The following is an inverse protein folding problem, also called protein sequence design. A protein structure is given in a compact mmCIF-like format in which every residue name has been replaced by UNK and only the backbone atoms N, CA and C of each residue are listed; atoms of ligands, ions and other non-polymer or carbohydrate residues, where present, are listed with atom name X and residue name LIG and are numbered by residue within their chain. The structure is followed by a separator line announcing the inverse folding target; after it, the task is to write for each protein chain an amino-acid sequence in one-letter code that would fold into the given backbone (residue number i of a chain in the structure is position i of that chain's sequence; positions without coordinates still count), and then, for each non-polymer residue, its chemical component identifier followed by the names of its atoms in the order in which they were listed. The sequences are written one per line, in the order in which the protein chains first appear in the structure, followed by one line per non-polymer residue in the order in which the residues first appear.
data_IF_409515921802
#
_entry.id   IF_409515921802
#
_cell.length_a   1.000
_cell.length_b   1.000
_cell.length_c   1.000
_cell.angle_alpha   90.00
_cell.angle_beta   90.00
_cell.angle_gamma   90.00
#
_symmetry.space_group_name_H-M   'P 1'
#
loop_
_entity.id
_entity.type
_entity.pdbx_description
1 polymer ?
#
# COMPACT_ATOMS: atom_id res chain seq x y z
N UNK A 1 4.55 14.07 -49.90
CA UNK A 1 4.40 15.32 -48.78
C UNK A 1 2.92 14.62 -47.91
N UNK A 2 3.14 13.90 -46.99
CA UNK A 2 2.07 13.34 -45.90
C UNK A 2 2.17 14.06 -44.70
N UNK A 3 0.83 14.94 -45.16
CA UNK A 3 0.81 16.19 -43.99
C UNK A 3 -0.03 15.29 -42.38
N UNK A 4 0.68 14.63 -41.87
CA UNK A 4 0.17 14.07 -40.53
C UNK A 4 -0.52 15.12 -39.67
N UNK A 5 -1.84 14.84 -40.18
CA UNK A 5 -2.84 16.33 -39.06
C UNK A 5 -2.86 15.66 -37.41
N UNK A 6 -2.37 16.02 -36.59
CA UNK A 6 -2.50 15.86 -35.50
C UNK A 6 -3.57 16.32 -34.45
N UNK A 7 -4.44 16.13 -33.49
CA UNK A 7 -5.62 16.33 -33.19
C UNK A 7 -5.80 18.19 -32.77
N UNK A 8 -4.41 18.21 -32.36
CA UNK A 8 -3.73 19.55 -31.72
C UNK A 8 -4.04 20.53 -32.92
N UNK A 9 -3.71 20.37 -34.36
CA UNK A 9 -3.63 21.18 -35.10
C UNK A 9 -5.29 21.37 -35.60
N UNK A 10 -6.18 20.12 -35.81
CA UNK A 10 -7.09 20.29 -36.25
C UNK A 10 -8.32 21.34 -34.82
N UNK A 11 -7.73 21.17 -33.48
CA UNK A 11 -8.60 21.61 -32.51
C UNK A 11 -8.21 23.50 -32.38
N UNK A 12 -6.68 23.86 -32.81
CA UNK A 12 -6.72 25.11 -32.94
C UNK A 12 -7.29 26.01 -34.25
N UNK A 13 -7.76 25.13 -35.33
CA UNK A 13 -7.87 25.81 -36.61
C UNK A 13 -9.70 26.19 -35.95
N UNK A 14 -10.59 25.75 -34.64
CA UNK A 14 -11.76 25.70 -35.12
C UNK A 14 -12.45 26.60 -33.48
N UNK A 15 -11.86 27.31 -33.17
CA UNK A 15 -12.27 27.93 -32.05
C UNK A 15 -13.34 26.79 -31.09
N UNK A 16 -13.45 26.07 -31.06
CA UNK A 16 -14.53 25.38 -30.17
C UNK A 16 -13.71 24.27 -30.05
N UNK A 17 -13.77 23.88 -28.27
CA UNK A 17 -13.47 22.84 -27.73
C UNK A 17 -14.49 22.00 -27.58
N UNK A 18 -14.21 20.84 -28.49
CA UNK A 18 -15.30 19.44 -28.26
C UNK A 18 -14.56 18.07 -28.09
N UNK A 19 -15.00 17.52 -27.21
CA UNK A 19 -14.59 16.48 -26.43
C UNK A 19 -15.02 15.41 -27.88
N UNK A 20 -14.17 15.18 -28.56
CA UNK A 20 -14.19 13.97 -29.52
C UNK A 20 -14.00 12.48 -28.83
N UNK A 21 -15.53 11.92 -29.21
CA UNK A 21 -15.50 10.25 -28.39
C UNK A 21 -13.93 9.92 -28.81
N UNK A 22 -13.59 8.62 -28.15
CA UNK A 22 -12.32 7.92 -27.86
C UNK A 22 -11.95 7.30 -29.35
N UNK A 23 -10.52 7.58 -30.69
CA UNK A 23 -10.76 6.80 -31.81
C UNK A 23 -9.35 6.23 -31.49
N UNK A 24 -9.61 4.88 -31.50
CA UNK A 24 -8.60 3.67 -30.96
C UNK A 24 -7.31 4.41 -32.49
N UNK A 25 -8.03 4.73 -33.69
CA UNK A 25 -6.79 5.10 -34.56
C UNK A 25 -6.22 6.24 -35.14
N UNK A 26 -6.25 7.15 -33.94
CA UNK A 26 -5.37 8.36 -33.73
C UNK A 26 -4.60 8.14 -32.40
N UNK A 27 -3.42 8.52 -32.70
CA UNK A 27 -2.34 8.89 -31.75
C UNK A 27 -2.47 9.93 -30.48
N UNK A 28 -2.70 9.49 -29.32
CA UNK A 28 -3.48 10.64 -28.16
C UNK A 28 -2.44 11.83 -28.00
N UNK A 29 -1.37 11.43 -28.23
CA UNK A 29 -0.01 12.10 -28.16
C UNK A 29 0.67 12.61 -29.39
N UNK A 30 1.34 13.93 -29.38
CA UNK A 30 1.93 14.50 -30.53
C UNK A 30 3.67 13.54 -30.10
N UNK A 31 4.23 12.95 -31.36
CA UNK A 31 5.49 12.92 -32.30
C UNK A 31 6.15 11.78 -31.11
N UNK A 32 6.20 10.82 -30.73
CA UNK A 32 6.83 9.43 -29.99
C UNK A 32 6.46 8.15 -31.30
N UNK A 33 7.58 7.80 -31.85
CA UNK A 33 7.33 6.39 -32.38
C UNK A 33 6.40 5.54 -31.45
N UNK A 34 5.37 5.00 -32.36
CA UNK A 34 4.43 3.96 -31.92
C UNK A 34 5.69 2.45 -31.41
N UNK A 35 6.71 2.31 -31.41
CA UNK A 35 7.72 1.68 -31.28
C UNK A 35 8.23 1.51 -29.74
N UNK A 36 7.64 2.42 -28.84
CA UNK A 36 8.04 2.25 -27.28
C UNK A 36 6.75 2.57 -25.88
N UNK A 37 6.24 1.98 -26.31
CA UNK A 37 4.59 1.56 -25.76
C UNK A 37 5.35 0.22 -24.82
N UNK A 38 5.34 0.14 -23.58
CA UNK A 38 5.43 -1.46 -22.98
C UNK A 38 4.28 -1.94 -23.17
N UNK A 39 4.17 -2.81 -24.27
CA UNK A 39 3.16 -3.90 -24.47
C UNK A 39 2.83 -4.44 -23.23
N UNK A 40 3.81 -4.54 -21.87
CA UNK A 40 3.30 -5.31 -20.71
C UNK A 40 2.81 -4.50 -19.73
N UNK A 41 2.06 -5.15 -19.06
CA UNK A 41 1.13 -4.95 -17.90
C UNK A 41 1.97 -4.54 -16.84
N UNK A 42 1.86 -3.25 -15.87
CA UNK A 42 2.92 -2.75 -15.08
C UNK A 42 2.68 -3.64 -13.87
N UNK A 43 3.52 -3.91 -13.17
CA UNK A 43 3.97 -4.36 -11.69
C UNK A 43 2.80 -3.32 -10.64
N UNK A 44 2.33 -4.12 -10.01
CA UNK A 44 1.85 -3.34 -8.76
C UNK A 44 1.87 -3.71 -7.18
N UNK A 45 2.13 -2.84 -6.30
CA UNK A 45 2.52 -3.48 -5.15
C UNK A 45 0.98 -3.11 -4.21
N UNK A 46 0.69 -4.21 -3.32
CA UNK A 46 -0.08 -4.31 -1.93
C UNK A 46 0.69 -4.45 -0.83
N UNK A 47 0.80 -3.76 0.05
CA UNK A 47 0.82 -4.40 1.36
C UNK A 47 -0.29 -4.66 2.69
N UNK A 48 -0.69 -5.51 2.86
CA UNK A 48 -1.62 -5.92 3.41
C UNK A 48 -0.75 -5.95 5.54
N UNK A 49 -1.33 -5.65 6.20
CA UNK A 49 -0.62 -5.51 7.41
C UNK A 49 -1.91 -5.63 8.76
N UNK A 50 -1.90 -7.16 9.77
CA UNK A 50 -2.58 -7.07 10.77
C UNK A 50 -1.35 -6.85 11.58
N UNK A 51 -2.05 -6.13 12.51
CA UNK A 51 -0.99 -6.28 14.18
C UNK A 51 -1.05 -7.19 14.89
N UNK A 52 -0.42 -7.31 15.86
CA UNK A 52 -0.01 -8.56 17.17
C UNK A 52 0.34 -9.43 16.53
N UNK A 53 0.67 -10.20 15.26
CA UNK A 53 1.32 -11.05 14.68
C UNK A 53 0.27 -12.18 14.48
N UNK A 54 0.75 -13.24 14.82
CA UNK A 54 -0.10 -14.46 14.41
C UNK A 54 0.05 -15.84 15.58
N UNK A 55 -0.68 -17.19 15.37
CA UNK A 55 -0.83 -17.74 15.98
C UNK A 55 0.52 -18.72 15.52
N UNK A 56 1.21 -18.63 16.75
CA UNK A 56 3.17 -19.42 16.37
C UNK A 56 3.02 -20.42 15.82
N UNK A 57 2.10 -21.43 16.48
CA UNK A 57 2.61 -22.91 16.48
C UNK A 57 1.97 -22.94 14.79
N UNK A 58 0.65 -22.45 14.17
CA UNK A 58 0.21 -22.70 12.97
C UNK A 58 0.12 -22.04 11.95
N UNK A 59 1.57 -20.99 11.61
CA UNK A 59 2.29 -20.13 10.81
C UNK A 59 3.44 -20.72 10.60
N UNK A 60 3.23 -21.24 9.48
CA UNK A 60 4.20 -22.10 8.78
C UNK A 60 3.64 -22.57 7.39
N UNK A 61 4.95 -22.94 6.52
CA UNK A 61 4.81 -23.59 5.18
C UNK A 61 6.36 -24.25 5.32
N UNK A 62 6.13 -25.78 4.60
CA UNK A 62 7.10 -26.62 4.38
C UNK A 62 6.92 -27.18 2.92
N UNK A 63 7.75 -27.70 2.01
CA UNK A 63 7.86 -28.27 0.71
C UNK A 63 7.61 -26.95 -0.46
N UNK A 64 7.24 -27.32 -1.72
CA UNK A 64 7.76 -26.81 -2.94
C UNK A 64 6.99 -26.95 -3.84
N UNK A 65 5.74 -25.60 -4.30
CA UNK A 65 5.41 -25.51 -5.65
C UNK A 65 3.86 -26.42 -5.15
N UNK A 66 3.23 -27.02 -5.79
CA UNK A 66 1.71 -27.70 -5.82
C UNK A 66 1.81 -28.70 -4.42
N UNK A 67 3.08 -29.02 -4.14
CA UNK A 67 3.29 -29.95 -2.52
C UNK A 67 3.66 -29.20 -1.58
N UNK A 68 3.58 -27.92 -1.65
CA UNK A 68 4.15 -26.53 -0.38
C UNK A 68 2.83 -27.21 0.48
N UNK A 69 2.83 -27.70 1.89
CA UNK A 69 1.91 -28.29 2.96
C UNK A 69 1.72 -26.64 3.81
N UNK A 70 0.75 -26.20 4.09
CA UNK A 70 0.38 -25.04 4.92
C UNK A 70 0.03 -25.42 6.27
N UNK A 71 0.41 -24.23 7.28
CA UNK A 71 -0.14 -24.29 8.84
C UNK A 71 -1.81 -23.91 8.46
N UNK A 72 -2.68 -24.06 9.67
CA UNK A 72 -3.53 -23.48 9.57
C UNK A 72 -4.05 -21.91 9.77
N UNK A 73 -3.36 -21.34 9.60
CA UNK A 73 -3.39 -19.65 9.80
C UNK A 73 -3.39 -19.44 8.08
N UNK A 74 -2.52 -20.21 7.16
CA UNK A 74 -2.34 -20.08 5.97
C UNK A 74 -2.93 -20.68 4.90
N UNK A 75 -3.96 -22.11 5.68
CA UNK A 75 -4.93 -22.31 4.70
C UNK A 75 -5.84 -21.46 3.83
N UNK A 76 -6.49 -20.49 3.82
CA UNK A 76 -7.39 -19.85 2.65
C UNK A 76 -5.76 -19.21 1.67
N UNK A 77 -4.57 -19.67 2.01
CA UNK A 77 -3.83 -19.42 0.36
C UNK A 77 -3.61 -20.99 -0.40
N UNK A 78 -4.13 -21.95 0.18
CA UNK A 78 -3.67 -23.05 -0.41
C UNK A 78 -4.05 -23.15 -1.98
N UNK A 79 -4.47 -22.30 -2.48
CA UNK A 79 -5.21 -22.38 -3.88
C UNK A 79 -3.71 -21.76 -4.91
N UNK A 80 -3.34 -20.87 -3.90
CA UNK A 80 -2.16 -19.76 -4.50
C UNK A 80 -0.70 -20.35 -4.44
N UNK A 81 -0.43 -21.64 -3.65
CA UNK A 81 0.81 -22.19 -3.44
C UNK A 81 1.88 -21.78 -4.27
N UNK A 82 1.73 -21.97 -5.69
CA UNK A 82 2.75 -22.05 -6.95
C UNK A 82 2.60 -20.79 -7.34
N UNK A 83 2.09 -19.66 -6.68
CA UNK A 83 2.16 -18.28 -6.85
C UNK A 83 2.24 -17.48 -5.50
N UNK A 84 3.02 -18.20 -4.14
CA UNK A 84 3.24 -17.73 -3.12
C UNK A 84 4.47 -18.02 -2.93
N UNK A 85 4.88 -16.87 -2.11
CA UNK A 85 6.70 -16.93 -1.37
C UNK A 85 6.41 -17.35 -0.20
N UNK A 86 6.82 -17.90 0.49
CA UNK A 86 6.82 -18.03 1.97
C UNK A 86 7.98 -17.37 2.73
N UNK A 87 8.41 -16.33 3.47
CA UNK A 87 9.92 -15.78 4.18
C UNK A 87 9.30 -15.78 5.26
N UNK A 88 10.59 -15.92 6.15
CA UNK A 88 10.62 -16.18 7.53
C UNK A 88 12.24 -15.80 7.77
N UNK A 89 12.38 -15.18 9.24
CA UNK A 89 13.65 -14.90 9.41
C UNK A 89 13.98 -13.94 9.55
N UNK A 90 13.17 -13.04 8.75
CA UNK A 90 13.15 -11.28 8.87
C UNK A 90 12.84 -10.51 9.93
N UNK A 91 13.58 -9.78 10.26
CA UNK A 91 13.28 -8.52 11.39
C UNK A 91 13.68 -7.36 10.61
N UNK A 92 13.38 -6.33 11.83
CA UNK A 92 13.69 -4.79 11.18
C UNK A 92 13.97 -4.69 13.04
N UNK A 93 15.93 -4.14 12.41
CA UNK A 93 16.73 -3.97 13.64
C UNK A 93 16.29 -2.37 14.90
N UNK A 94 15.75 -1.66 13.71
CA UNK A 94 15.39 -0.63 14.67
C UNK A 94 14.15 -0.66 15.18
N UNK A 95 13.31 -1.80 15.02
CA UNK A 95 11.51 -1.91 15.77
C UNK A 95 12.52 -2.85 17.48
N UNK A 96 13.20 -3.42 16.97
CA UNK A 96 13.53 -3.90 18.74
C UNK A 96 14.23 -3.12 19.64
N UNK A 97 14.49 -1.85 18.93
CA UNK A 97 14.87 -0.50 20.03
C UNK A 97 13.87 0.45 20.69
N UNK A 98 13.20 0.38 21.72
CA UNK A 98 12.43 1.26 21.96
C UNK A 98 10.55 0.42 22.82
N UNK A 99 9.81 1.23 22.50
CA UNK A 99 8.21 0.62 22.78
C UNK A 99 8.07 -0.41 21.75
N UNK A 100 7.74 -1.68 22.35
CA UNK A 100 7.47 -2.75 21.37
C UNK A 100 6.46 -2.05 20.68
N UNK A 101 4.88 -1.83 21.16
CA UNK A 101 3.74 -1.66 19.77
C UNK A 101 4.28 -0.36 19.00
N UNK A 102 4.96 0.79 19.06
CA UNK A 102 5.33 2.04 18.96
C UNK A 102 6.32 1.51 17.79
N UNK A 103 7.68 1.23 18.07
CA UNK A 103 8.67 1.03 17.37
C UNK A 103 8.67 -0.31 16.76
N UNK A 104 7.53 -1.44 16.75
CA UNK A 104 7.55 -2.13 16.14
C UNK A 104 6.44 -2.32 14.53
N UNK A 105 6.00 -1.24 14.69
CA UNK A 105 5.18 -1.25 13.91
C UNK A 105 5.37 0.60 12.61
N UNK A 106 5.75 1.43 13.78
CA UNK A 106 5.98 2.72 12.71
C UNK A 106 7.12 2.91 12.11
N UNK A 107 7.90 1.84 11.91
CA UNK A 107 8.93 1.71 11.13
C UNK A 107 9.11 0.73 10.33
N UNK A 108 8.10 -0.32 10.12
CA UNK A 108 7.94 -1.43 9.72
C UNK A 108 8.27 -1.15 8.33
N UNK A 109 7.51 -0.51 7.36
CA UNK A 109 7.97 -0.21 6.07
C UNK A 109 9.01 0.55 5.52
N UNK A 110 10.04 1.09 6.50
CA UNK A 110 11.25 2.06 6.34
C UNK A 110 12.44 1.39 6.81
N UNK A 111 12.67 0.72 8.10
CA UNK A 111 13.26 0.09 8.59
C UNK A 111 13.89 1.43 9.61
N UNK A 112 13.54 2.52 9.34
CA UNK A 112 14.23 3.43 10.22
C UNK A 112 13.87 3.44 11.68
N UNK A 113 15.56 4.37 12.57
CA UNK A 113 14.58 4.17 13.74
C UNK A 113 13.45 5.67 13.98
N UNK A 114 12.88 5.49 15.16
CA UNK A 114 11.67 6.31 16.12
C UNK A 114 11.96 7.27 16.88
N UNK A 115 11.63 8.28 16.71
CA UNK A 115 11.85 9.20 17.93
C UNK A 115 11.24 8.78 18.69
N UNK A 116 11.44 9.52 19.96
CA UNK A 116 10.63 9.23 21.51
C UNK A 116 10.49 11.07 21.84
N UNK A 117 9.83 11.61 22.95
CA UNK A 117 9.66 12.17 23.67
C UNK A 117 8.97 13.58 23.01
N UNK A 118 7.55 13.19 22.20
CA UNK A 118 7.15 14.00 21.58
C UNK A 118 7.26 14.35 20.00
N UNK A 119 8.85 14.09 19.53
CA UNK A 119 9.41 14.27 18.03
C UNK A 119 8.22 13.02 17.35
N UNK A 120 7.92 13.19 16.49
CA UNK A 120 7.46 12.15 15.35
C UNK A 120 8.07 12.31 14.40
N UNK A 121 9.02 11.37 14.14
CA UNK A 121 9.87 10.95 13.01
C UNK A 121 10.31 9.47 13.05
N UNK A 122 9.86 8.84 11.86
CA UNK A 122 10.19 7.59 11.27
C UNK A 122 11.42 7.58 10.29
N UNK A 123 10.80 6.64 8.62
CA UNK A 123 11.65 6.89 7.67
C UNK A 123 10.57 6.84 6.36
N UNK A 124 10.55 7.56 5.84
CA UNK A 124 9.50 7.44 4.43
C UNK A 124 9.67 5.60 3.94
N UNK A 125 8.51 5.13 4.16
CA UNK A 125 8.16 4.02 3.55
C UNK A 125 8.38 3.17 2.07
N UNK A 126 8.56 2.52 1.91
CA UNK A 126 8.81 1.79 0.71
C UNK A 126 7.85 1.88 -0.24
N UNK A 127 6.38 2.58 0.25
CA UNK A 127 5.15 2.45 -0.45
C UNK A 127 4.91 3.66 -0.79
N UNK A 128 5.49 4.21 0.11
CA UNK A 128 5.27 6.05 -0.36
C UNK A 128 6.81 6.82 -1.36
N UNK A 129 7.86 5.94 -0.92
CA UNK A 129 9.13 6.04 -2.30
C UNK A 129 8.53 5.68 -3.97
N UNK A 130 7.76 4.32 -3.71
CA UNK A 130 7.18 3.98 -4.99
C UNK A 130 5.73 5.12 -5.31
N UNK A 131 5.42 5.55 -4.45
CA UNK A 131 4.52 6.61 -5.12
C UNK A 131 5.03 7.54 -5.75
N UNK A 132 6.08 8.57 -4.69
CA UNK A 132 6.86 9.64 -5.34
C UNK A 132 7.54 9.48 -6.88
N UNK A 133 7.81 7.58 -7.33
CA UNK A 133 8.42 7.70 -8.16
C UNK A 133 7.91 7.22 -9.42
N UNK A 134 5.69 6.66 -9.11
CA UNK A 134 5.05 6.56 -10.10
C UNK A 134 3.98 7.39 -9.53
N UNK A 135 4.10 8.52 -9.48
CA UNK A 135 3.06 9.54 -8.94
C UNK A 135 2.49 10.12 -10.38
N UNK A 136 3.51 9.67 -11.65
CA UNK A 136 3.03 10.59 -12.87
C UNK A 136 2.63 9.82 -13.69
N UNK A 137 2.76 8.10 -13.30
CA UNK A 137 1.83 7.22 -14.22
C UNK A 137 0.57 6.87 -13.90
N UNK A 138 0.19 6.96 -12.67
CA UNK A 138 -1.44 6.54 -12.15
C UNK A 138 -1.89 7.57 -12.06
N UNK A 139 -3.19 8.39 -11.45
CA UNK A 139 -3.80 8.88 -11.15
C UNK A 139 -4.14 9.54 -10.33
N UNK A 140 -3.86 8.24 -9.30
CA UNK A 140 -3.84 7.96 -7.69
C UNK A 140 -2.30 7.62 -7.43
N UNK A 141 -1.16 8.07 -6.62
CA UNK A 141 -0.17 8.11 -6.46
C UNK A 141 0.42 6.45 -5.50
N UNK A 142 -0.67 6.93 -4.84
CA UNK A 142 -0.85 5.85 -3.58
C UNK A 142 -1.87 5.64 -2.78
N UNK A 143 -2.31 4.25 -2.68
CA UNK A 143 -3.85 3.89 -1.86
C UNK A 143 -3.87 3.60 -0.79
N UNK A 144 -3.68 4.40 0.87
CA UNK A 144 -3.40 4.31 1.91
C UNK A 144 -4.50 3.88 2.49
N UNK A 145 -5.27 2.47 2.70
CA UNK A 145 -6.44 2.26 3.39
C UNK A 145 -6.17 1.44 4.99
N UNK A 146 -7.76 1.63 5.73
CA UNK A 146 -7.19 1.47 6.75
C UNK A 146 -8.97 0.63 7.57
N UNK A 147 -8.97 0.03 8.38
CA UNK A 147 -10.23 -0.53 8.93
C UNK A 147 -10.45 -0.08 10.28
N UNK A 148 -9.43 0.48 10.76
CA UNK A 148 -8.96 1.06 12.32
C UNK A 148 -8.32 2.34 12.63
N UNK A 149 -9.08 3.31 13.34
CA UNK A 149 -9.27 4.51 13.04
C UNK A 149 -7.40 4.54 14.27
N UNK A 150 -6.88 5.87 14.05
CA UNK A 150 -5.94 5.96 14.42
C UNK A 150 -6.17 6.48 16.37
N UNK A 151 -5.13 6.34 17.24
CA UNK A 151 -4.96 6.41 18.68
C UNK A 151 -4.36 7.43 18.68
N UNK A 152 -5.04 8.99 18.73
CA UNK A 152 -3.82 10.39 19.11
C UNK A 152 -3.68 9.99 20.44
N UNK A 153 -2.95 9.40 21.09
CA UNK A 153 -2.16 9.61 22.29
C UNK A 153 -0.79 9.22 22.13
N UNK A 154 -0.32 9.35 23.90
CA UNK A 154 1.05 8.94 23.78
C UNK A 154 0.85 7.63 24.93
N UNK A 155 2.18 6.64 24.57
CA UNK A 155 2.59 5.20 25.02
C UNK A 155 3.42 5.21 25.42
N UNK A 156 4.09 5.14 26.70
CA UNK A 156 5.48 4.54 27.27
C UNK A 156 6.15 5.79 26.68
N UNK A 157 6.45 7.33 26.28
CA UNK A 157 6.82 8.29 26.04
C UNK A 157 7.12 8.64 23.95
N UNK A 158 6.01 7.47 23.69
CA UNK A 158 6.03 7.63 21.73
C UNK A 158 4.94 8.08 21.85
N UNK A 159 4.67 8.23 20.60
CA UNK A 159 2.95 8.91 20.03
C UNK A 159 2.71 7.41 19.45
N UNK A 160 0.98 7.01 19.92
CA UNK A 160 0.23 6.17 19.28
C UNK A 160 0.21 5.94 17.67
N UNK A 161 0.51 7.14 17.04
CA UNK A 161 0.48 7.28 15.67
C UNK A 161 1.34 5.99 14.91
N UNK A 162 2.24 5.95 15.49
CA UNK A 162 3.73 4.72 15.32
C UNK A 162 2.57 3.80 14.98
N UNK A 163 1.90 3.30 16.30
CA UNK A 163 1.03 1.82 16.08
C UNK A 163 -0.07 2.36 15.47
N UNK A 164 -0.59 3.19 14.65
CA UNK A 164 -1.60 3.13 13.78
C UNK A 164 -1.37 3.42 12.38
N UNK A 165 -0.03 3.78 11.68
CA UNK A 165 0.84 3.86 10.57
C UNK A 165 1.51 3.19 10.60
N UNK A 166 1.37 2.55 8.90
CA UNK A 166 2.69 1.71 8.54
C UNK A 166 3.35 2.44 7.68
N UNK A 167 2.53 3.36 6.94
CA UNK A 167 2.90 4.14 5.17
C UNK A 167 3.10 5.99 6.20
N UNK A 168 4.19 6.12 5.11
CA UNK A 168 5.17 7.28 5.62
C UNK A 168 5.56 8.23 4.49
N UNK A 169 4.74 9.27 4.24
CA UNK A 169 5.32 10.03 3.24
C UNK A 169 6.58 10.67 3.11
N UNK A 170 6.79 11.20 4.55
CA UNK A 170 8.00 11.57 4.97
C UNK A 170 8.63 11.47 6.12
N UNK A 171 10.09 11.22 6.52
CA UNK A 171 10.77 10.94 7.86
C UNK A 171 9.51 11.25 8.68
N UNK A 172 8.74 12.64 9.07
CA UNK A 172 8.15 13.35 9.92
C UNK A 172 6.38 13.14 9.54
N UNK A 173 6.01 12.82 8.67
CA UNK A 173 4.67 13.01 8.17
C UNK A 173 4.09 11.36 7.92
N UNK A 174 3.25 10.97 8.97
CA UNK A 174 2.34 9.58 8.39
C UNK A 174 1.78 9.83 7.43
N UNK A 175 1.34 9.20 6.52
CA UNK A 175 0.66 8.98 5.12
C UNK A 175 -1.16 9.25 5.93
N UNK A 176 -1.89 9.88 5.25
CA UNK A 176 -3.22 10.26 6.15
C UNK A 176 -4.00 8.38 5.69
N UNK A 177 -4.43 8.14 6.26
CA UNK A 177 -4.90 6.53 6.85
C UNK A 177 -6.92 6.74 6.13
N UNK A 178 -7.11 6.14 4.91
CA UNK A 178 -7.92 6.18 4.70
C UNK A 178 -9.40 4.96 5.10
N UNK A 179 -10.06 5.40 5.89
CA UNK A 179 -10.87 4.93 6.48
C UNK A 179 -12.95 4.46 5.86
N UNK A 180 -12.66 5.55 4.87
CA UNK A 180 -14.18 5.47 4.71
C UNK A 180 -14.41 4.71 3.35
N UNK A 181 -14.54 3.56 3.14
CA UNK A 181 -15.13 3.25 1.63
C UNK A 181 -15.73 3.88 0.42
N UNK A 182 -16.73 4.80 0.97
CA UNK A 182 -17.09 6.03 0.04
C UNK A 182 -16.24 7.01 -0.78
N UNK A 183 -15.17 7.72 0.69
CA UNK A 183 -14.27 8.27 0.38
C UNK A 183 -13.16 7.82 -0.40
N UNK A 184 -12.43 6.61 -0.33
CA UNK A 184 -11.28 5.69 -1.07
C UNK A 184 -12.15 5.31 -2.30
N UNK A 185 -13.37 5.23 -2.48
CA UNK A 185 -14.03 4.80 -3.67
C UNK A 185 -13.97 6.16 -4.40
N UNK A 186 -14.44 7.15 -4.19
CA UNK A 186 -14.44 8.81 -4.78
C UNK A 186 -13.13 8.82 -5.08
N UNK A 187 -11.86 8.63 -4.52
CA UNK A 187 -10.69 9.28 -4.94
C UNK A 187 -9.70 8.49 -5.81
N UNK A 188 -10.55 7.24 -6.10
CA UNK A 188 -10.33 6.97 -7.43
C UNK A 188 -11.28 7.10 -8.62
N UNK A 189 -12.26 7.66 -8.42
CA UNK A 189 -12.79 7.76 -10.02
C UNK A 189 -13.37 9.28 -9.71
N UNK A 190 -14.14 10.13 -8.61
CA UNK A 190 -14.06 11.18 -8.76
C UNK A 190 -13.06 11.64 -9.70
N UNK A 191 -14.00 12.56 -10.96
CA UNK A 191 -14.00 13.30 -12.14
C UNK A 191 -13.71 14.62 -12.42
N UNK A 192 -13.95 15.44 -11.05
CA UNK A 192 -13.98 16.79 -10.97
C UNK A 192 -13.15 16.59 -9.60
N UNK A 193 -11.86 17.92 -9.62
CA UNK A 193 -11.37 18.65 -8.99
C UNK A 193 -11.94 20.04 -9.08
N UNK A 194 -13.09 20.20 -8.19
CA UNK A 194 -13.34 21.35 -7.97
C UNK A 194 -12.52 22.22 -7.78
N UNK A 195 -12.60 23.50 -9.23
CA UNK A 195 -11.85 24.93 -9.41
C UNK A 195 -11.34 25.19 -7.38
N UNK A 196 -12.59 25.63 -6.84
CA UNK A 196 -12.35 25.68 -5.53
C UNK A 196 -11.31 25.73 -4.66
N UNK A 197 -11.11 24.40 -4.67
CA UNK A 197 -9.94 23.65 -3.54
C UNK A 197 -8.69 23.76 -4.17
N UNK A 198 -8.41 24.38 -5.35
CA UNK A 198 -7.29 24.43 -5.89
C UNK A 198 -6.73 25.82 -5.41
N UNK A 199 -8.09 27.06 -5.75
CA UNK A 199 -8.00 28.13 -4.94
C UNK A 199 -7.42 28.35 -3.52
N UNK A 200 -8.29 27.89 -2.59
CA UNK A 200 -8.11 27.57 -0.97
C UNK A 200 -6.44 26.81 -1.01
N UNK A 201 -6.32 25.85 -1.67
CA UNK A 201 -4.57 25.47 -1.47
C UNK A 201 -3.46 26.63 -1.71
N UNK A 202 -3.95 27.45 -2.62
CA UNK A 202 -2.62 28.37 -3.21
C UNK A 202 -3.09 29.62 -2.22
N UNK A 203 -4.36 29.73 -1.39
CA UNK A 203 -4.74 30.43 -0.49
C UNK A 203 -3.43 30.40 1.28
N UNK A 204 -3.56 29.12 1.23
CA UNK A 204 -3.59 28.30 2.43
C UNK A 204 -1.88 28.10 2.02
N UNK A 205 -1.08 28.10 1.18
CA UNK A 205 0.44 28.08 1.02
C UNK A 205 0.63 30.02 0.53
N UNK A 206 -0.12 30.83 0.75
CA UNK A 206 0.45 32.07 0.51
C UNK A 206 0.71 32.51 2.26
N UNK A 207 -0.82 32.47 2.92
CA UNK A 207 -0.87 32.65 4.23
C UNK A 207 0.63 32.01 4.67
N UNK A 208 0.81 30.79 5.12
CA UNK A 208 1.30 30.24 5.29
C UNK A 208 3.11 30.50 5.42
N UNK A 209 3.52 31.08 4.04
CA UNK A 209 4.31 31.61 3.58
C UNK A 209 5.17 33.08 4.83
N UNK A 210 3.90 33.61 4.95
CA UNK A 210 4.05 35.27 6.18
C UNK A 210 4.06 34.83 7.38
N UNK A 211 2.97 33.70 7.81
CA UNK A 211 3.58 32.95 9.33
C UNK A 211 4.94 32.61 9.29
N UNK A 212 5.50 31.93 8.78
CA UNK A 212 6.90 31.60 8.62
C UNK A 212 7.83 32.30 8.79
N UNK A 213 7.67 33.49 8.85
CA UNK A 213 8.61 34.78 9.19
C UNK A 213 8.67 35.09 10.44
N UNK A 214 7.62 34.96 11.06
CA UNK A 214 6.96 35.51 12.65
C UNK A 214 6.96 34.38 13.36
N UNK A 215 7.29 32.87 13.18
CA UNK A 215 7.03 31.86 14.39
C UNK A 215 8.69 31.40 14.70
N UNK A 216 8.86 30.41 15.76
CA UNK A 216 10.00 30.26 16.21
C UNK A 216 10.08 28.97 15.48
N UNK A 217 11.79 28.88 15.38
CA UNK A 217 12.01 27.35 14.65
C UNK A 217 11.60 26.02 14.84
N UNK A 218 11.05 25.91 15.98
CA UNK A 218 10.07 24.65 16.29
C UNK A 218 9.18 24.78 15.58
N UNK A 219 8.53 25.84 15.11
CA UNK A 219 6.82 26.25 14.99
C UNK A 219 6.96 25.96 13.43
N UNK A 220 8.04 26.70 12.63
CA UNK A 220 8.74 26.34 11.42
C UNK A 220 8.90 25.06 11.18
N UNK A 221 8.97 23.84 11.40
CA UNK A 221 8.87 22.49 11.38
C UNK A 221 8.12 22.18 11.42
N UNK A 222 7.22 22.45 12.39
CA UNK A 222 5.83 21.91 12.11
C UNK A 222 4.63 22.52 10.70
N UNK A 223 5.27 23.99 10.66
CA UNK A 223 4.41 24.63 9.59
C UNK A 223 4.95 24.01 8.07
N UNK A 224 6.25 23.18 8.19
CA UNK A 224 6.98 22.74 6.87
C UNK A 224 6.15 21.18 6.73
N UNK A 225 5.75 20.67 7.95
CA UNK A 225 4.84 19.62 8.23
C UNK A 225 3.75 19.46 7.59
N UNK A 226 2.74 20.57 7.71
CA UNK A 226 2.02 20.60 7.73
C UNK A 226 2.03 21.15 6.48
N UNK A 227 2.23 21.87 5.72
CA UNK A 227 2.74 22.30 4.03
C UNK A 227 3.13 21.44 3.17
N UNK A 228 3.97 20.58 3.64
CA UNK A 228 4.21 18.34 2.53
C UNK A 228 3.05 18.07 2.49
N UNK A 229 2.22 17.90 4.12
CA UNK A 229 0.76 17.28 3.53
C UNK A 229 -0.72 18.30 2.41
N UNK A 230 0.25 19.80 2.38
CA UNK A 230 -0.65 20.27 1.60
C UNK A 230 -0.19 20.47 0.15
N UNK A 231 1.35 20.33 -0.12
CA UNK A 231 1.53 19.58 -1.25
C UNK A 231 1.52 18.77 -1.86
N UNK A 232 1.24 17.32 -1.26
CA UNK A 232 0.29 15.99 -1.48
C UNK A 232 -0.86 16.44 -1.68
N UNK A 233 -1.92 16.86 -1.25
CA UNK A 233 -3.14 16.89 -1.62
C UNK A 233 -2.84 18.00 -3.10
N UNK A 234 -2.69 18.93 -3.03
CA UNK A 234 -1.85 19.76 -4.49
C UNK A 234 -1.97 18.97 -5.62
N UNK A 235 -0.93 18.10 -5.42
CA UNK A 235 -0.42 16.61 -6.72
C UNK A 235 -1.31 15.82 -6.46
N UNK A 236 -2.12 15.47 -5.85
CA UNK A 236 -3.31 14.85 -5.91
C UNK A 236 -4.64 15.25 -6.92
N UNK A 237 -4.63 16.64 -6.29
CA UNK A 237 -5.71 17.13 -7.05
C UNK A 237 -5.13 17.65 -8.51
N UNK A 238 -4.54 17.82 -9.01
CA UNK A 238 -3.73 17.94 -10.39
C UNK A 238 -3.62 16.35 -11.10
N UNK A 239 -3.04 15.70 -10.14
CA UNK A 239 -2.60 14.39 -10.89
C UNK A 239 -4.69 13.54 -11.36
N UNK A 240 -5.60 14.46 -10.39
CA UNK A 240 -7.01 13.96 -11.00
C UNK A 240 -7.41 14.75 -11.84
N UNK A 241 -6.92 15.99 -11.98
CA UNK A 241 -7.06 16.73 -13.15
C UNK A 241 -6.41 16.27 -14.55
N UNK A 242 -5.80 15.83 -14.58
CA UNK A 242 -5.22 15.01 -15.75
C UNK A 242 -5.83 13.89 -16.73
N UNK A 243 -6.66 13.61 -16.66
CA UNK A 243 -7.74 12.79 -17.54
C UNK A 243 -6.65 12.70 -19.33
N UNK A 244 -6.68 11.52 -19.12
CA UNK A 244 -6.66 11.57 -20.77
C UNK A 244 -4.40 11.72 -20.98
N UNK A 245 -4.14 11.96 -20.07
CA UNK A 245 -2.49 12.89 -20.05
C UNK A 245 -1.43 11.55 -20.00
N UNK A 246 -2.02 10.47 -18.91
CA UNK A 246 -0.99 9.90 -18.46
C UNK A 246 -0.63 8.72 -19.37
N UNK A 247 1.00 8.53 -19.05
CA UNK A 247 1.43 7.53 -20.49
C UNK A 247 1.79 6.66 -19.70
N UNK A 248 1.97 5.62 -20.42
CA UNK A 248 2.37 4.17 -20.39
C UNK A 248 0.84 2.98 -20.63
N UNK A 249 1.19 2.12 -19.95
CA UNK A 249 0.03 0.82 -20.31
C UNK A 249 -1.06 1.26 -19.40
N UNK A 250 -2.49 0.85 -20.28
CA UNK A 250 -3.79 0.91 -19.76
C UNK A 250 -3.83 -0.38 -19.57
N UNK A 251 -5.55 -0.54 -18.87
CA UNK A 251 -5.93 -1.74 -18.67
C UNK A 251 -7.50 -1.93 -20.03
N UNK A 252 -6.75 -3.15 -20.53
CA UNK A 252 -7.83 -3.52 -21.73
C UNK A 252 -9.63 -3.33 -21.83
N UNK A 253 -10.10 -3.49 -20.42
CA UNK A 253 -11.09 -3.92 -19.72
C UNK A 253 -11.96 -2.82 -19.68
N UNK A 254 -13.05 -2.42 -20.21
CA UNK A 254 -13.65 -1.47 -19.35
C UNK A 254 -13.84 -1.49 -18.16
N UNK A 255 -13.69 -0.04 -17.47
CA UNK A 255 -13.90 -0.08 -15.86
C UNK A 255 -15.30 -0.77 -15.66
N UNK A 256 -15.46 -1.61 -14.52
CA UNK A 256 -16.37 -2.42 -14.15
C UNK A 256 -17.21 -1.37 -13.15
N UNK A 257 -17.97 -2.03 -13.70
CA UNK A 257 -19.64 -0.92 -13.04
C UNK A 257 -19.82 -1.34 -11.74
N UNK A 258 -19.32 -1.26 -10.62
CA UNK A 258 -19.79 -0.93 -9.01
C UNK A 258 -19.96 0.31 -8.70
N UNK A 259 -21.12 0.13 -8.02
CA UNK A 259 -21.99 1.20 -7.14
C UNK A 259 -20.92 1.84 -6.10
N UNK A 260 -21.26 3.26 -6.09
CA UNK A 260 -20.21 3.80 -4.80
C UNK A 260 -20.70 2.98 -3.45
N UNK A 261 -20.00 2.82 -3.00
CA UNK A 261 -20.23 2.45 -1.21
C UNK A 261 -21.40 3.55 -0.82
N UNK A 262 -21.91 3.21 0.53
CA UNK A 262 -22.83 3.86 0.85
C UNK A 262 -21.70 4.91 1.70
N UNK A 263 -22.20 6.08 2.40
CA UNK A 263 -21.63 7.10 3.17
C UNK A 263 -21.31 6.80 4.42
N UNK A 264 -20.14 6.71 5.22
CA UNK A 264 -19.89 5.95 6.43
C UNK A 264 -18.92 4.99 6.83
N UNK A 265 -18.34 4.60 7.76
CA UNK A 265 -17.82 3.19 8.37
C UNK A 265 -18.60 2.08 8.78
N UNK A 266 -18.78 1.24 7.20
CA UNK A 266 -19.78 -0.08 7.83
C UNK A 266 -19.38 -0.40 9.79
N UNK A 267 -20.49 -0.96 9.78
CA UNK A 267 -20.09 -1.17 11.43
C UNK A 267 -19.91 -2.61 11.78
N UNK A 268 -20.23 -3.27 11.35
CA UNK A 268 -19.53 -4.94 10.74
C UNK A 268 -17.79 -5.16 9.99
N UNK A 269 -17.39 -5.13 10.61
CA UNK A 269 -15.80 -5.20 10.72
C UNK A 269 -15.76 -5.83 9.50
N UNK A 270 -15.68 -7.02 9.45
CA UNK A 270 -16.16 -8.01 7.99
C UNK A 270 -16.39 -6.99 6.65
N UNK A 271 -17.97 -6.96 6.67
CA UNK A 271 -18.11 -6.21 5.34
C UNK A 271 -17.01 -4.82 5.67
N UNK A 272 -16.55 -4.00 6.15
CA UNK A 272 -15.64 -2.78 6.32
C UNK A 272 -14.55 -3.64 5.62
N UNK A 273 -13.63 -4.44 6.30
CA UNK A 273 -12.19 -5.12 5.28
C UNK A 273 -12.86 -5.64 3.88
N UNK A 274 -13.74 -6.00 3.88
CA UNK A 274 -13.80 -6.32 2.13
C UNK A 274 -14.30 -5.46 1.37
N UNK A 275 -15.08 -4.47 1.41
CA UNK A 275 -15.58 -3.59 1.13
C UNK A 275 -13.60 -2.70 0.93
N UNK A 276 -12.63 -2.50 1.73
CA UNK A 276 -11.47 -2.02 1.17
C UNK A 276 -10.90 -2.64 0.66
N UNK A 277 -10.69 -4.15 0.56
CA UNK A 277 -10.33 -5.16 -0.66
C UNK A 277 -11.06 -4.81 -1.74
N UNK A 278 -12.13 -4.77 -1.52
CA UNK A 278 -12.60 -4.14 -3.11
C UNK A 278 -12.22 -3.23 -4.15
N UNK A 279 -12.23 -1.66 -3.21
CA UNK A 279 -11.65 -0.72 -3.44
C UNK A 279 -9.82 -1.15 -3.94
N UNK A 280 -9.13 -1.53 -3.25
CA UNK A 280 -7.87 -1.98 -3.85
C UNK A 280 -7.84 -2.97 -4.80
N UNK A 281 -8.59 -3.95 -5.51
CA UNK A 281 -8.80 -4.46 -6.38
C UNK A 281 -9.40 -3.57 -7.44
N UNK A 282 -10.55 -2.59 -7.25
CA UNK A 282 -10.18 -1.76 -8.48
C UNK A 282 -9.36 -0.16 -8.81
N UNK A 283 -8.93 -0.60 -7.71
CA UNK A 283 -7.76 0.82 -8.02
C UNK A 283 -7.03 0.15 -9.09
N UNK A 284 -6.27 -1.47 -9.14
CA UNK A 284 -5.54 -1.98 -9.64
C UNK A 284 -5.53 -2.50 -11.12
N UNK A 285 -6.91 -2.89 -11.19
CA UNK A 285 -8.12 -3.28 -11.96
C UNK A 285 -7.96 -2.07 -12.82
N UNK A 286 -8.08 -0.61 -12.88
CA UNK A 286 -8.61 0.30 -13.36
C UNK A 286 -6.81 1.08 -13.79
N UNK A 287 -6.10 0.53 -13.38
CA UNK A 287 -4.78 1.09 -13.47
C UNK A 287 -4.98 2.48 -12.90
N UNK A 288 -5.78 3.02 -11.65
CA UNK A 288 -5.96 4.13 -11.29
C UNK A 288 -4.88 4.59 -9.95
N UNK A 289 -4.32 3.30 -10.10
CA UNK A 289 -2.73 3.55 -8.77
C UNK A 289 -2.52 1.70 -9.29
N UNK A 290 -1.40 2.02 -8.73
CA UNK A 290 -0.06 0.84 -8.52
C UNK A 290 0.32 0.12 -7.38
N UNK A 291 0.26 1.16 -6.65
CA UNK A 291 0.77 1.07 -4.85
C UNK A 291 -0.67 1.33 -3.84
N UNK A 292 -0.71 0.34 -3.18
CA UNK A 292 -1.70 0.41 -2.32
C UNK A 292 -1.25 0.05 -1.09
N UNK A 293 -1.62 0.15 0.37
CA UNK A 293 -1.24 -0.45 1.83
C UNK A 293 -2.89 -0.45 2.45
N UNK A 294 -3.24 -1.48 2.63
CA UNK A 294 -4.47 -2.20 3.28
C UNK A 294 -4.00 -2.12 4.89
N UNK A 295 -4.38 -1.49 6.02
CA UNK A 295 -3.83 -1.73 7.52
C UNK A 295 -5.30 -2.54 7.82
N UNK A 296 -5.43 -3.92 8.73
CA UNK A 296 -6.52 -4.32 8.76
C UNK A 296 -6.92 -4.23 10.06
N UNK A 297 -5.42 -3.64 11.54
CA UNK A 297 -5.82 -3.39 12.50
C UNK A 297 -5.07 -3.04 12.96
N UNK A 298 -4.90 -2.14 14.27
CA UNK A 298 -3.87 -1.62 15.00
C UNK A 298 -3.17 -2.32 15.75
N UNK A 299 -1.76 -1.81 15.72
CA UNK A 299 -1.20 -2.96 17.33
C UNK A 299 -2.00 -2.76 18.85
N UNK A 300 -2.44 -1.77 19.01
CA UNK A 300 -3.33 -1.71 19.93
C UNK A 300 -4.56 -1.87 19.63
N UNK A 301 -5.16 -2.72 19.08
CA UNK A 301 -6.34 -2.81 18.39
C UNK A 301 -7.52 -3.28 19.34
N UNK A 302 -8.56 -2.43 19.83
CA UNK A 302 -9.92 -2.86 20.06
C UNK A 302 -10.83 -3.25 19.31
N UNK A 303 -10.33 -3.99 18.33
CA UNK A 303 -11.43 -4.72 17.59
C UNK A 303 -11.99 -5.59 18.13
N UNK A 304 -13.06 -6.49 17.58
CA UNK A 304 -13.53 -7.72 18.09
C UNK A 304 -14.53 -8.14 16.82
N UNK A 305 -15.09 -9.72 16.52
CA UNK A 305 -15.00 -10.65 15.48
C UNK A 305 -16.39 -11.49 16.25
N UNK A 306 -17.36 -10.73 16.29
CA UNK A 306 -18.19 -10.90 17.08
C UNK A 306 -18.96 -12.15 15.76
N UNK A 307 -19.08 -12.45 14.40
CA UNK A 307 -19.32 -12.95 13.17
C UNK A 307 -18.13 -14.27 13.41
N UNK A 308 -17.00 -14.36 14.01
CA UNK A 308 -16.50 -15.31 14.03
C UNK A 308 -16.90 -16.14 15.64
N UNK A 309 -17.45 -15.46 16.46
CA UNK A 309 -17.96 -15.69 17.90
C UNK A 309 -16.78 -15.57 19.17
N UNK A 310 -16.25 -14.63 18.45
CA UNK A 310 -15.20 -14.20 19.16
C UNK A 310 -15.72 -12.41 19.36
N UNK A 311 -16.21 -12.29 20.86
CA UNK A 311 -16.57 -11.46 21.00
C UNK A 311 -15.80 -10.25 22.19
N UNK A 312 -14.43 -10.53 22.19
CA UNK A 312 -13.00 -9.81 23.39
C UNK A 312 -12.37 -9.14 21.84
N UNK A 313 -11.56 -7.60 22.76
CA UNK A 313 -10.39 -7.58 21.49
C UNK A 313 -9.13 -7.77 21.39
N UNK A 314 -8.74 -8.03 20.19
CA UNK A 314 -7.89 -8.63 19.88
C UNK A 314 -5.96 -8.61 20.75
N UNK A 315 -6.14 -7.50 21.44
CA UNK A 315 -4.87 -6.62 21.89
C UNK A 315 -5.37 -6.88 23.59
N UNK A 316 -4.42 -7.92 24.39
CA UNK A 316 -4.30 -8.18 25.29
C UNK A 316 -5.23 -9.41 26.24
N UNK A 317 -6.51 -9.56 25.07
CA UNK A 317 -7.41 -10.69 25.53
C UNK A 317 -7.04 -12.19 24.96
N UNK A 318 -6.92 -11.90 23.55
CA UNK A 318 -6.78 -12.41 22.32
C UNK A 318 -5.46 -13.17 21.99
N UNK A 319 -4.74 -12.16 21.42
CA UNK A 319 -3.31 -12.42 20.98
C UNK A 319 -2.60 -12.70 21.48
N UNK A 320 -2.06 -12.98 23.03
CA UNK A 320 -0.87 -13.42 23.88
C UNK A 320 -1.16 -14.67 23.73
N UNK A 321 -2.20 -15.73 23.46
CA UNK A 321 -2.03 -16.73 23.59
C UNK A 321 -2.32 -17.86 22.19
N UNK A 322 -2.10 -18.97 22.02
CA UNK A 322 -2.58 -19.36 20.87
C UNK A 322 -3.44 -20.34 20.98
N UNK A 323 -5.14 -19.54 21.04
CA UNK A 323 -6.40 -20.08 21.47
C UNK A 323 -7.04 -20.40 19.61
N UNK A 324 -7.90 -21.65 20.24
CA UNK A 324 -8.83 -21.50 18.53
C UNK A 324 -9.48 -20.07 18.26
N UNK A 325 -9.59 -19.52 18.62
CA UNK A 325 -10.22 -18.00 18.50
C UNK A 325 -9.31 -17.12 17.91
N UNK A 326 -8.07 -17.31 18.48
CA UNK A 326 -6.80 -16.52 17.94
C UNK A 326 -6.33 -17.15 16.19
N UNK A 327 -7.07 -18.28 16.56
CA UNK A 327 -6.48 -18.98 15.21
C UNK A 327 -7.70 -18.56 13.86
N UNK A 328 -8.83 -18.49 14.58
CA UNK A 328 -9.98 -18.37 13.92
C UNK A 328 -9.94 -16.53 12.68
N UNK A 329 -9.05 -15.68 13.71
CA UNK A 329 -9.63 -14.28 13.52
C UNK A 329 -8.24 -14.48 12.56
N UNK A 330 -7.12 -15.30 12.87
CA UNK A 330 -5.69 -15.41 11.79
C UNK A 330 -6.29 -15.74 10.77
N UNK A 331 -7.12 -16.59 10.43
CA UNK A 331 -7.70 -17.10 9.19
C UNK A 331 -8.52 -16.17 8.24
N UNK A 332 -9.60 -15.60 9.51
CA UNK A 332 -9.90 -14.24 8.50
C UNK A 332 -9.09 -13.45 7.90
N UNK A 333 -8.40 -13.29 8.65
CA UNK A 333 -7.33 -11.56 8.17
C UNK A 333 -6.40 -12.55 7.32
N UNK A 334 -5.87 -13.80 6.59
CA UNK A 334 -5.52 -14.46 5.66
C UNK A 334 -6.36 -14.44 4.55
N UNK A 335 -8.01 -14.71 4.81
CA UNK A 335 -8.48 -14.43 3.88
C UNK A 335 -9.07 -13.36 3.55
N UNK A 336 -8.45 -12.45 3.64
CA UNK A 336 -8.89 -11.18 3.10
C UNK A 336 -7.60 -10.93 1.85
N UNK A 337 -6.66 -11.23 2.26
CA UNK A 337 -5.29 -11.69 1.59
C UNK A 337 -5.79 -12.50 -0.11
N UNK A 338 -6.53 -13.46 -0.03
CA UNK A 338 -6.48 -14.91 -0.34
C UNK A 338 -7.92 -14.25 -1.63
N UNK A 339 -8.70 -13.43 -0.94
CA UNK A 339 -9.72 -12.70 -1.72
C UNK A 339 -9.55 -11.67 -2.77
N UNK A 340 -8.13 -10.81 -2.22
CA UNK A 340 -7.70 -10.34 -3.25
C UNK A 340 -7.09 -10.70 -4.37
N UNK A 341 -6.25 -12.19 -4.01
CA UNK A 341 -5.42 -12.66 -4.98
C UNK A 341 -6.62 -13.44 -5.98
N UNK A 342 -7.47 -14.17 -5.44
CA UNK A 342 -8.60 -14.94 -6.35
C UNK A 342 -9.51 -13.64 -7.01
N UNK A 343 -9.43 -12.01 -6.69
CA UNK A 343 -10.09 -11.05 -7.58
C UNK A 343 -8.92 -10.82 -8.74
N UNK A 344 -8.20 -10.79 -8.47
CA UNK A 344 -6.96 -10.88 -9.60
C UNK A 344 -6.47 -11.13 -10.07
N UNK A 345 -6.55 -12.90 -10.09
CA UNK A 345 -5.95 -13.69 -10.93
C UNK A 345 -7.30 -14.34 -12.03
N UNK A 346 -8.71 -13.49 -11.38
CA UNK A 346 -9.43 -13.55 -12.04
C UNK A 346 -9.90 -12.76 -13.81
N UNK A 347 -8.63 -11.38 -13.46
CA UNK A 347 -8.51 -10.57 -14.01
C UNK A 347 -7.35 -10.73 -15.29
N UNK A 348 -7.47 -11.19 -16.91
CA UNK A 348 -6.56 -11.33 -17.46
C UNK A 348 -5.59 -9.85 -18.25
N UNK A 349 -4.76 -10.08 -18.37
CA UNK A 349 -3.99 -8.99 -18.74
C UNK A 349 -3.08 -9.47 -19.86
N UNK A 350 -3.10 -9.33 -21.09
CA UNK A 350 -2.18 -9.74 -21.86
C UNK A 350 -2.41 -11.60 -21.69
N UNK A 351 -0.95 -12.56 -21.71
CA UNK A 351 -1.00 -13.34 -21.35
C UNK A 351 -0.89 -14.13 -19.91
N UNK A 352 -0.96 -12.82 -18.74
CA UNK A 352 -0.64 -12.72 -17.40
C UNK A 352 -1.81 -12.89 -16.81
N UNK A 353 -1.96 -13.01 -15.47
CA UNK A 353 -3.23 -12.25 -14.91
C UNK A 353 -2.95 -10.97 -14.16
N UNK A 354 -3.59 -9.96 -13.01
CA UNK A 354 -3.42 -8.95 -12.58
C UNK A 354 -3.02 -9.61 -11.44
N UNK A 355 -3.34 -10.87 -11.04
CA UNK A 355 -2.30 -11.34 -9.84
C UNK A 355 -0.94 -11.75 -10.12
N UNK A 356 -0.64 -12.43 -11.26
CA UNK A 356 0.75 -12.22 -11.91
C UNK A 356 1.88 -11.16 -11.89
N UNK A 357 1.08 -10.04 -12.43
CA UNK A 357 1.44 -8.88 -12.51
C UNK A 357 1.98 -8.09 -11.67
N UNK A 358 1.24 -8.69 -10.37
CA UNK A 358 0.81 -8.15 -8.66
C UNK A 358 2.41 -8.54 -7.91
N UNK A 359 2.60 -7.72 -6.42
CA UNK A 359 3.13 -8.26 -5.01
C UNK A 359 2.13 -8.02 -4.34
N UNK A 360 1.61 -9.32 -3.72
CA UNK A 360 0.49 -9.09 -2.65
C UNK A 360 1.50 -9.15 -1.52
N UNK A 361 2.17 -8.01 -0.59
CA UNK A 361 2.81 -8.66 0.91
C UNK A 361 1.90 -8.48 2.06
N UNK A 362 1.93 -9.85 2.43
CA UNK A 362 1.27 -9.41 3.85
C UNK A 362 2.16 -9.87 4.87
N UNK A 363 1.96 -8.77 5.74
CA UNK A 363 2.80 -8.98 7.11
C UNK A 363 1.97 -8.44 8.62
N UNK A 364 2.84 -8.27 9.80
CA UNK A 364 2.81 -8.12 10.96
C UNK A 364 3.93 -7.31 11.78
N UNK A 365 4.00 -6.77 12.23
CA UNK A 365 5.25 -6.24 13.34
C UNK A 365 5.64 -6.74 14.21
N UNK A 366 5.08 -7.90 14.47
CA UNK A 366 5.96 -9.44 14.99
C UNK A 366 5.49 -10.44 15.12
N UNK A 367 6.13 -11.66 15.19
CA UNK A 367 5.57 -13.11 14.67
C UNK A 367 4.30 -13.42 15.55
N UNK A 368 4.70 -13.37 17.03
CA UNK A 368 3.29 -13.42 17.89
C UNK A 368 3.01 -12.52 18.77
N UNK A 369 1.33 -12.66 19.47
CA UNK A 369 1.47 -11.39 19.75
C UNK A 369 2.01 -11.54 21.61
N UNK A 370 2.98 -12.83 21.74
CA UNK A 370 4.40 -12.68 23.01
C UNK A 370 4.99 -11.67 22.81
N UNK A 371 5.23 -10.61 21.31
CA UNK A 371 5.64 -9.73 21.19
C UNK A 371 7.40 -9.98 20.58
N UNK A 372 7.00 -11.29 19.63
CA UNK A 372 8.70 -11.77 19.13
C UNK A 372 8.43 -10.97 17.63
N UNK A 373 9.61 -9.87 17.93
CA UNK A 373 9.47 -9.17 16.44
C UNK A 373 11.21 -9.47 16.09
N UNK A 374 11.75 -10.54 16.76
CA UNK A 374 12.90 -11.36 16.09
C UNK A 374 13.32 -11.51 14.86
N UNK A 375 12.14 -11.94 14.35
CA UNK A 375 11.57 -12.50 13.19
C UNK A 375 9.93 -12.15 12.93
N UNK A 376 9.93 -11.47 11.91
CA UNK A 376 8.43 -10.79 11.26
C UNK A 376 7.87 -12.22 10.27
N UNK A 377 6.26 -12.01 10.55
CA UNK A 377 5.76 -13.54 9.46
C UNK A 377 5.27 -12.41 8.17
N UNK A 378 6.35 -13.06 7.12
CA UNK A 378 5.92 -12.68 5.84
C UNK A 378 5.05 -13.54 4.55
N UNK A 379 4.41 -12.90 4.26
CA UNK A 379 4.19 -13.91 3.04
C UNK A 379 3.60 -13.44 1.56
N UNK A 380 3.72 -13.49 0.40
CA UNK A 380 3.93 -12.59 -1.18
C UNK A 380 3.22 -13.60 -1.51
N UNK A 381 2.08 -12.89 -2.34
CA UNK A 381 1.52 -14.40 -3.57
C UNK A 381 1.31 -13.24 -4.85
N UNK A 382 1.85 -13.51 -6.19
CA UNK A 382 1.76 -12.89 -7.05
C UNK A 382 3.14 -12.97 -7.45
N UNK A 383 3.48 -12.92 -8.70
CA UNK A 383 4.77 -13.23 -9.40
C UNK A 383 5.72 -11.94 -10.05
N UNK A 384 5.12 -10.91 -9.51
CA UNK A 384 5.94 -9.50 -9.84
C UNK A 384 5.90 -9.55 -11.41
N UNK A 385 5.27 -9.63 -12.16
CA UNK A 385 5.58 -9.49 -13.73
C UNK A 385 5.87 -10.35 -14.00
N UNK A 386 6.22 -12.04 -13.57
CA UNK A 386 6.69 -12.88 -13.54
C UNK A 386 8.48 -12.77 -13.20
N UNK A 387 8.92 -11.44 -12.48
CA UNK A 387 10.28 -10.78 -12.01
C UNK A 387 10.56 -11.69 -10.62
N UNK A 388 9.30 -12.24 -10.25
CA UNK A 388 9.57 -13.23 -8.64
C UNK A 388 9.62 -14.70 -9.32
N UNK A 389 10.80 -15.03 -8.61
CA UNK A 389 10.22 -16.65 -8.38
C UNK A 389 9.37 -17.39 -7.03
N UNK A 390 8.55 -17.66 -7.54
CA UNK A 390 7.05 -18.48 -5.98
C UNK A 390 7.16 -19.57 -6.16
N UNK A 391 6.14 -19.97 -5.16
CA UNK A 391 5.94 -21.88 -4.98
C UNK A 391 7.28 -22.19 -4.27
N UNK A 392 7.97 -21.17 -3.20
CA UNK A 392 9.14 -21.50 -2.86
C UNK A 392 9.28 -20.82 -1.19
N UNK A 393 10.34 -21.54 0.02
CA UNK A 393 10.24 -20.65 1.15
C UNK A 393 11.48 -20.72 1.13
N UNK A 394 11.33 -19.26 1.17
CA UNK A 394 12.86 -18.36 1.90
C UNK A 394 13.28 -18.11 3.44
N UNK A 395 14.32 -19.07 3.72
CA UNK A 395 14.40 -19.29 5.17
C UNK A 395 15.95 -18.70 5.27
N UNK A 396 15.58 -17.50 6.57
CA UNK A 396 16.72 -16.61 6.57
C UNK A 396 17.10 -16.83 8.33
N UNK A 397 16.72 -17.65 9.28
CA UNK A 397 16.72 -17.60 10.52
C UNK A 397 18.05 -17.91 11.20
N UNK A 398 18.97 -18.51 10.13
CA UNK A 398 19.97 -18.66 10.51
C UNK A 398 21.34 -18.60 9.30
N UNK A 399 20.82 -17.04 8.58
CA UNK A 399 21.66 -16.11 8.23
C UNK A 399 21.52 -15.45 8.74
N UNK A 400 22.87 -14.50 8.20
CA UNK A 400 23.46 -13.36 9.22
C UNK A 400 23.53 -12.18 8.99
N UNK A 401 22.41 -11.58 7.20
CA UNK A 401 22.00 -10.53 7.17
C UNK A 401 20.33 -10.70 6.78
N UNK A 402 19.22 -10.39 8.09
CA UNK A 402 18.07 -10.80 8.36
C UNK A 402 17.60 -9.49 7.96
N UNK A 403 18.03 -8.06 7.30
CA UNK A 403 17.18 -7.17 7.35
C UNK A 403 15.93 -7.11 6.71
N UNK A 404 14.75 -6.83 6.68
CA UNK A 404 13.60 -6.69 6.03
C UNK A 404 13.44 -5.82 5.12
N UNK A 405 14.45 -4.50 5.20
CA UNK A 405 14.52 -3.53 4.00
C UNK A 405 15.11 -4.82 3.22
N UNK A 406 16.00 -5.45 3.28
CA UNK A 406 16.56 -6.27 2.09
C UNK A 406 15.53 -6.63 1.28
N UNK A 407 14.58 -7.27 1.76
CA UNK A 407 13.31 -7.76 0.56
C UNK A 407 12.54 -6.43 -0.07
N UNK A 408 12.62 -5.39 0.61
CA UNK A 408 12.07 -3.81 0.23
C UNK A 408 13.04 -3.31 -1.10
N UNK A 409 14.10 -3.67 -0.79
CA UNK A 409 15.42 -3.38 -2.18
C UNK A 409 14.90 -4.32 -3.53
N UNK A 410 14.74 -5.31 -3.08
CA UNK A 410 14.13 -6.62 -4.01
C UNK A 410 13.04 -5.97 -5.14
N UNK A 411 11.94 -5.43 -3.71
CA UNK A 411 10.27 -5.66 -3.96
C UNK A 411 10.87 -4.19 -5.04
N UNK A 412 11.70 -2.72 -4.92
CA UNK A 412 11.71 -1.88 -5.48
C UNK A 412 12.30 -2.22 -7.04
N UNK A 413 13.49 -2.98 -7.15
CA UNK A 413 13.95 -3.37 -8.38
C UNK A 413 13.08 -3.96 -9.30
N UNK A 414 11.78 -5.18 -8.89
CA UNK A 414 11.02 -5.38 -9.58
C UNK A 414 10.20 -4.44 -10.22
N UNK A 415 9.92 -3.36 -9.34
CA UNK A 415 9.21 -2.45 -10.09
C UNK A 415 10.10 -0.95 -10.37
N UNK A 416 11.51 -1.39 -10.86
CA UNK A 416 12.50 -0.71 -11.69
C UNK A 416 13.10 0.56 -10.51
N UNK A 417 12.52 -0.11 -9.77
CA UNK A 417 13.00 1.91 -8.81
C UNK A 417 14.52 1.07 -8.08
N UNK A 418 15.60 1.56 -8.44
CA UNK A 418 17.46 1.20 -8.16
C UNK A 418 17.58 1.93 -7.50
N UNK A 419 17.94 1.51 -5.73
CA UNK A 419 18.41 1.91 -4.71
C UNK A 419 19.84 1.51 -4.36
N UNK A 420 20.42 1.93 -3.72
CA UNK A 420 22.35 1.21 -2.99
C UNK A 420 21.72 1.25 -1.84
N UNK A 421 20.69 1.82 -1.37
CA UNK A 421 20.39 1.47 0.08
C UNK A 421 18.66 1.93 0.76
N UNK A 422 18.43 1.32 1.33
CA UNK A 422 17.18 1.55 1.84
C UNK A 422 17.05 1.09 3.47
N UNK A 423 16.58 1.92 4.17
CA UNK A 423 16.59 1.53 5.57
C UNK A 423 17.72 0.90 6.34
N UNK A 424 17.82 0.26 6.81
CA UNK A 424 19.10 -0.64 7.16
C UNK A 424 19.84 -1.33 6.48
N UNK A 425 19.25 -1.79 4.99
CA UNK A 425 19.83 -2.52 4.14
C UNK A 425 20.37 -2.02 3.05
N UNK A 426 21.72 -2.41 2.64
CA UNK A 426 22.46 -1.88 1.88
C UNK A 426 23.00 -2.96 0.05
N UNK A 427 22.00 -4.04 0.86
CA UNK A 427 21.91 -4.54 -0.43
C UNK A 427 20.49 -5.72 -1.07
N UNK A 428 19.93 -6.40 -1.53
CA UNK A 428 18.94 -6.86 -2.05
C UNK A 428 19.13 -8.17 -1.25
N UNK A 429 17.62 -9.19 -1.23
CA UNK A 429 17.72 -9.98 -1.61
C UNK A 429 17.73 -10.78 -2.67
N UNK A 430 18.63 -11.76 -3.36
CA UNK A 430 19.00 -11.97 -4.43
C UNK A 430 18.06 -13.27 -4.90
N UNK A 431 17.60 -14.10 -3.84
CA UNK A 431 16.77 -15.28 -4.20
C UNK A 431 14.86 -14.68 -4.52
N UNK A 432 14.84 -13.56 -4.21
CA UNK A 432 13.48 -12.93 -4.43
C UNK A 432 13.14 -12.20 -5.91
#
# INVERSE_FOLDING_TARGET
MDHQFSRRTFLRGLGVTMALPWMESLPVWGDEPAGNRSSEAPVRLAVLFSGNGFHGREWWAKGEGAGMELGKVLEPLHDFREKMLFIRGLFNAEALKGNIHSSQTGNLLSGAPLASGGEIRSGTSIDQLLAQRYGHSTRVPSLVLGCEKSNPSVHKNYSMLYSSHISWTSPTTPTPLELYPALAFDRLFRDEVEKGDKSVLDAVLAEARDIRRVISFSDQRKLDEYLDSVRDVEQRIENAGKKGELQGWRPTLDKPNIPRPADGIPQNIADHMRLMCDILVLGFQTDTTRITTLKLNNDHSSLRFPHLGVDYMIHHLLSHSDTADWLKVNQFFIEQLAYIARKLDGIQEGSRTALDNSMLMYCSSMMTGSHDASQLPVVMVGRGGGRIQTGKILDYRDKPNRQMCRLYLSMMDKMNVHLDKFGDATEPLNEV
#
